data_IF_333658927324
#
_entry.id   IF_333658927324
#
_cell.length_a   1.000
_cell.length_b   1.000
_cell.length_c   1.000
_cell.angle_alpha   90.00
_cell.angle_beta   90.00
_cell.angle_gamma   90.00
#
_symmetry.space_group_name_H-M   'P 1'
#
loop_
_entity.id
_entity.type
_entity.pdbx_description
1 polymer ?
#
# COMPACT_ATOMS: atom_id res chain seq x y z
N UNK A 1 -18.45 -20.02 22.31
CA UNK A 1 -19.43 -19.18 22.65
C UNK A 1 -18.57 -17.96 22.74
N UNK A 2 -19.02 -16.61 21.50
CA UNK A 2 -17.87 -15.85 21.53
C UNK A 2 -18.12 -14.50 22.94
N UNK A 3 -17.18 -14.17 23.19
CA UNK A 3 -17.10 -13.58 24.48
C UNK A 3 -17.74 -11.93 23.93
N UNK A 4 -18.92 -11.63 24.46
CA UNK A 4 -19.20 -10.63 24.39
C UNK A 4 -18.65 -9.34 25.17
N UNK A 5 -18.32 -8.37 24.60
CA UNK A 5 -17.58 -7.46 25.31
C UNK A 5 -18.66 -7.16 26.53
N UNK A 6 -18.32 -6.69 28.01
CA UNK A 6 -19.14 -6.08 28.65
C UNK A 6 -19.93 -5.01 28.01
N UNK A 7 -21.44 -4.75 28.72
CA UNK A 7 -22.18 -3.48 28.11
C UNK A 7 -21.46 -2.32 28.42
N UNK A 8 -20.66 -1.93 27.19
CA UNK A 8 -19.89 -0.74 27.03
C UNK A 8 -20.54 0.86 26.67
N UNK A 9 -20.46 1.56 26.89
CA UNK A 9 -21.21 2.99 26.22
C UNK A 9 -20.31 2.91 24.28
N UNK A 10 -22.03 3.62 23.97
CA UNK A 10 -21.94 3.54 22.36
C UNK A 10 -20.58 4.57 22.15
N UNK A 11 -20.09 3.97 21.09
CA UNK A 11 -18.79 5.13 20.50
C UNK A 11 -19.22 6.26 20.21
N UNK A 12 -20.61 6.63 20.10
CA UNK A 12 -20.70 8.38 19.72
C UNK A 12 -21.05 9.38 21.65
N UNK A 13 -20.91 8.29 22.43
CA UNK A 13 -21.31 8.40 23.86
C UNK A 13 -19.82 8.75 24.15
N UNK A 14 -18.66 7.94 23.77
CA UNK A 14 -17.59 7.76 24.09
C UNK A 14 -17.00 9.05 23.36
N UNK A 15 -17.02 9.38 22.29
CA UNK A 15 -16.81 10.70 21.37
C UNK A 15 -17.23 11.73 22.05
N UNK A 16 -18.36 11.68 22.93
CA UNK A 16 -19.12 12.86 24.10
C UNK A 16 -18.05 13.28 24.66
N UNK A 17 -18.10 11.83 25.40
CA UNK A 17 -17.73 11.98 27.10
C UNK A 17 -16.32 12.76 27.21
N UNK A 18 -15.06 12.13 25.99
CA UNK A 18 -13.44 12.15 25.78
C UNK A 18 -13.59 13.55 24.58
N UNK A 19 -14.70 14.13 24.21
CA UNK A 19 -14.70 15.23 23.51
C UNK A 19 -13.55 15.62 22.26
N UNK A 20 -14.23 14.38 21.58
CA UNK A 20 -13.16 14.15 20.42
C UNK A 20 -13.94 14.44 19.65
N UNK A 21 -13.33 15.22 18.96
CA UNK A 21 -13.77 16.07 17.16
C UNK A 21 -12.47 15.70 16.39
N UNK A 22 -13.27 14.70 14.88
CA UNK A 22 -12.37 15.18 13.65
C UNK A 22 -11.45 15.72 13.41
N UNK A 23 -9.69 16.12 13.18
CA UNK A 23 -9.30 17.36 13.17
C UNK A 23 -8.85 17.11 11.87
N UNK A 24 -9.37 18.26 11.07
CA UNK A 24 -8.46 18.56 9.82
C UNK A 24 -7.74 18.18 9.31
N UNK A 25 -6.43 18.41 10.59
CA UNK A 25 -4.79 18.19 10.27
C UNK A 25 -4.38 17.25 10.06
N UNK A 26 -5.47 15.76 10.83
CA UNK A 26 -5.37 14.35 10.58
C UNK A 26 -6.57 13.68 9.39
N UNK A 27 -7.21 14.72 9.19
CA UNK A 27 -8.14 14.39 7.88
C UNK A 27 -8.97 12.92 8.65
N UNK A 28 -9.04 12.90 9.60
CA UNK A 28 -9.91 11.91 10.31
C UNK A 28 -11.37 11.57 10.17
N UNK A 29 -11.89 10.54 9.22
CA UNK A 29 -13.28 9.91 9.04
C UNK A 29 -13.84 9.29 10.18
N UNK A 30 -14.13 9.12 11.19
CA UNK A 30 -14.82 8.05 12.23
C UNK A 30 -15.73 7.07 11.58
N UNK A 31 -15.81 5.86 11.34
CA UNK A 31 -16.89 5.04 11.32
C UNK A 31 -17.65 4.58 12.76
N UNK A 32 -18.49 5.12 13.21
CA UNK A 32 -19.42 5.05 13.66
C UNK A 32 -20.38 4.27 13.72
N UNK A 33 -21.02 3.62 12.48
CA UNK A 33 -21.87 2.74 12.63
C UNK A 33 -21.00 1.20 12.29
N UNK A 34 -21.97 0.51 13.32
CA UNK A 34 -21.41 -0.75 14.09
C UNK A 34 -21.81 -1.52 12.85
N UNK A 35 -22.72 -2.07 12.09
CA UNK A 35 -23.11 -2.59 10.85
C UNK A 35 -22.41 -2.27 10.25
N UNK A 36 -21.78 -1.26 10.22
CA UNK A 36 -20.75 -1.31 9.01
C UNK A 36 -19.29 -1.94 9.32
N UNK A 37 -19.17 -1.80 10.77
CA UNK A 37 -18.07 -2.27 11.47
C UNK A 37 -18.06 -3.80 11.70
N UNK A 38 -18.60 -4.22 11.40
CA UNK A 38 -19.63 -6.20 11.76
C UNK A 38 -18.86 -6.79 10.09
N UNK A 39 -19.42 -5.73 9.55
CA UNK A 39 -19.30 -6.14 7.47
C UNK A 39 -17.95 -5.75 7.27
N UNK A 40 -17.05 -5.15 7.86
CA UNK A 40 -15.93 -4.87 7.95
C UNK A 40 -14.77 -6.26 8.36
N UNK A 41 -15.17 -6.46 9.75
CA UNK A 41 -14.77 -7.67 10.35
C UNK A 41 -15.47 -8.87 9.64
N UNK A 42 -16.42 -8.95 9.09
CA UNK A 42 -17.04 -10.59 8.16
C UNK A 42 -16.13 -10.47 7.22
N UNK A 43 -15.73 -9.62 6.20
CA UNK A 43 -15.11 -9.58 5.14
C UNK A 43 -13.66 -10.41 4.59
N UNK A 44 -13.12 -9.90 6.04
CA UNK A 44 -11.46 -10.63 6.44
C UNK A 44 -11.52 -11.82 6.19
N UNK A 45 -12.64 -12.70 6.73
CA UNK A 45 -12.86 -14.08 7.02
C UNK A 45 -11.49 -14.58 8.10
N UNK A 46 -11.54 -14.03 8.50
CA UNK A 46 -11.07 -14.49 10.39
C UNK A 46 -11.18 -15.78 10.24
N UNK A 47 -10.01 -16.43 10.58
CA UNK A 47 -9.95 -17.53 10.98
C UNK A 47 -9.98 -17.75 12.56
N UNK A 48 -10.25 -18.84 13.02
CA UNK A 48 -9.97 -18.96 14.90
C UNK A 48 -8.78 -18.69 15.40
N UNK A 49 -8.59 -18.34 16.14
CA UNK A 49 -7.10 -18.18 17.15
C UNK A 49 -6.27 -16.88 15.82
N UNK A 50 -6.93 -16.05 14.66
CA UNK A 50 -5.91 -14.88 14.02
C UNK A 50 -5.79 -14.24 15.13
N UNK A 51 -4.53 -13.41 14.84
CA UNK A 51 -4.34 -11.92 15.69
C UNK A 51 -4.57 -10.85 14.25
N UNK A 52 -4.67 -9.49 14.93
CA UNK A 52 -5.01 -8.66 13.87
C UNK A 52 -4.35 -6.90 14.05
N UNK A 53 -3.95 -6.66 13.00
CA UNK A 53 -3.19 -5.59 13.67
C UNK A 53 -3.86 -4.30 12.97
N UNK A 54 -4.84 -3.25 13.54
CA UNK A 54 -5.89 -2.15 13.06
C UNK A 54 -4.52 -1.31 13.31
N UNK A 55 -4.37 -0.40 11.93
CA UNK A 55 -4.01 1.12 12.18
C UNK A 55 -5.13 2.06 12.00
N UNK A 56 -4.92 3.50 13.15
CA UNK A 56 -5.08 4.41 12.93
C UNK A 56 -6.71 3.37 13.50
N UNK A 57 -7.25 3.06 14.53
CA UNK A 57 -8.42 2.58 15.06
C UNK A 57 -9.46 3.60 15.85
N UNK A 58 -8.76 5.07 15.54
CA UNK A 58 -9.77 6.15 16.30
C UNK A 58 -9.96 6.23 17.24
N UNK A 59 -11.76 5.98 17.35
CA UNK A 59 -12.32 6.06 18.00
C UNK A 59 -13.02 4.14 18.66
N UNK A 60 -12.39 3.55 17.90
CA UNK A 60 -12.16 2.41 18.02
C UNK A 60 -13.67 1.40 17.81
N UNK A 61 -14.32 1.96 16.18
CA UNK A 61 -15.37 0.93 16.07
C UNK A 61 -15.30 0.05 15.12
N UNK A 62 -14.10 0.12 14.44
CA UNK A 62 -13.62 -1.75 13.71
C UNK A 62 -12.75 -2.86 15.27
N UNK A 63 -12.27 -1.79 16.15
CA UNK A 63 -11.68 -2.42 16.85
C UNK A 63 -12.44 -3.46 17.75
N UNK A 64 -13.88 -2.53 18.31
CA UNK A 64 -14.81 -2.94 19.24
C UNK A 64 -15.58 -4.65 17.99
N UNK A 65 -15.62 -4.20 17.13
CA UNK A 65 -15.82 -5.27 15.94
C UNK A 65 -15.42 -6.72 16.32
N UNK A 66 -14.24 -5.95 16.14
CA UNK A 66 -12.81 -7.23 16.05
C UNK A 66 -13.06 -8.37 17.65
N UNK A 67 -12.92 -7.23 18.77
CA UNK A 67 -12.64 -8.05 19.97
C UNK A 67 -14.46 -8.72 20.01
N UNK A 68 -15.09 -8.24 19.41
CA UNK A 68 -16.60 -9.10 19.50
C UNK A 68 -16.56 -10.60 18.66
N UNK A 69 -15.85 -10.82 17.34
CA UNK A 69 -15.17 -11.94 16.83
C UNK A 69 -14.19 -12.48 17.35
N UNK A 70 -13.89 -13.72 16.74
CA UNK A 70 -13.12 -14.73 16.92
C UNK A 70 -11.72 -14.52 16.39
N UNK A 71 -11.04 -13.30 17.05
CA UNK A 71 -9.89 -12.56 17.32
C UNK A 71 -9.58 -13.10 18.50
N UNK A 72 -8.27 -13.89 18.59
CA UNK A 72 -7.35 -14.02 19.79
C UNK A 72 -6.73 -12.85 20.53
N UNK A 73 -6.20 -11.78 19.32
CA UNK A 73 -5.47 -11.16 19.77
C UNK A 73 -5.80 -10.08 18.96
N UNK A 74 -5.79 -8.88 19.39
CA UNK A 74 -6.23 -6.92 18.69
C UNK A 74 -5.19 -5.98 18.77
N UNK A 75 -4.53 -5.73 17.89
CA UNK A 75 -3.18 -5.23 18.07
C UNK A 75 -3.69 -3.94 17.52
N UNK A 76 -3.16 -2.62 18.09
CA UNK A 76 -4.06 -1.19 17.18
C UNK A 76 -2.64 -0.26 17.41
N UNK A 77 -2.73 0.28 16.22
CA UNK A 77 -1.52 1.30 16.35
C UNK A 77 -2.32 2.60 16.12
N UNK A 78 -2.46 4.01 16.84
CA UNK A 78 -2.73 5.36 17.26
C UNK A 78 -1.56 5.89 16.91
N UNK A 79 -1.86 6.95 16.45
CA UNK A 79 -1.08 8.07 16.36
C UNK A 79 -1.78 9.25 17.15
N UNK A 80 -2.85 9.68 17.55
CA UNK A 80 -3.59 10.67 18.29
C UNK A 80 -3.56 9.95 19.69
N UNK A 81 -3.08 10.83 20.42
CA UNK A 81 -3.04 10.58 21.95
C UNK A 81 -3.98 10.67 22.61
N UNK A 82 -4.85 11.16 21.70
CA UNK A 82 -6.42 11.77 22.65
C UNK A 82 -7.32 10.47 22.56
N UNK A 83 -6.94 9.52 21.49
CA UNK A 83 -7.61 8.43 21.86
C UNK A 83 -6.96 7.10 22.67
N UNK A 84 -6.01 7.51 23.00
CA UNK A 84 -5.21 6.24 23.90
C UNK A 84 -6.74 6.19 25.68
N UNK A 85 -6.75 7.08 26.30
CA UNK A 85 -7.72 6.80 26.83
C UNK A 85 -8.99 5.89 27.03
N UNK A 86 -9.65 6.13 26.36
CA UNK A 86 -10.67 5.12 25.45
C UNK A 86 -10.38 4.07 25.09
N UNK A 87 -9.36 3.95 24.49
CA UNK A 87 -8.70 2.63 23.89
C UNK A 87 -7.89 1.68 25.02
N UNK A 88 -7.43 2.18 25.95
CA UNK A 88 -7.10 1.86 27.16
C UNK A 88 -8.93 1.81 28.45
N UNK A 89 -9.31 1.75 28.42
CA UNK A 89 -10.90 1.99 28.73
C UNK A 89 -11.18 0.52 27.78
N UNK A 90 -11.29 0.07 26.61
CA UNK A 90 -11.64 -0.55 26.32
C UNK A 90 -10.09 -2.13 26.12
N UNK A 91 -9.42 -1.76 26.21
CA UNK A 91 -8.72 -2.88 26.53
C UNK A 91 -8.94 -3.51 28.27
N UNK A 92 -8.90 -2.63 29.40
CA UNK A 92 -9.37 -3.08 30.15
C UNK A 92 -11.13 -4.29 30.30
N UNK A 93 -11.77 -3.52 29.55
CA UNK A 93 -12.68 -4.55 29.40
C UNK A 93 -12.66 -5.80 28.16
N UNK A 94 -11.88 -5.64 27.53
CA UNK A 94 -11.45 -6.94 26.68
C UNK A 94 -10.88 -7.92 26.91
N UNK A 95 -10.86 -8.16 28.95
CA UNK A 95 -9.41 -8.51 28.95
C UNK A 95 -8.06 -9.29 28.62
N UNK A 96 -7.68 -7.97 28.32
CA UNK A 96 -6.15 -7.61 27.82
C UNK A 96 -6.29 -8.20 26.36
N UNK A 97 -7.23 -9.39 25.71
CA UNK A 97 -6.85 -9.44 23.84
C UNK A 97 -6.49 -8.19 23.48
N UNK A 98 -7.06 -7.20 23.55
CA UNK A 98 -6.59 -5.83 23.04
C UNK A 98 -5.09 -4.80 23.67
N UNK A 99 -4.04 -4.76 22.77
CA UNK A 99 -2.95 -4.51 22.51
C UNK A 99 -3.03 -2.81 22.27
N UNK A 100 -2.94 -1.96 22.76
CA UNK A 100 -2.56 -0.40 22.19
C UNK A 100 -1.76 0.20 22.29
N UNK A 101 -1.18 0.52 20.91
CA UNK A 101 0.17 0.91 20.75
C UNK A 101 0.14 2.99 20.46
N UNK A 102 0.96 3.79 21.26
CA UNK A 102 1.22 5.31 20.86
C UNK A 102 2.00 5.50 19.66
N UNK A 103 1.54 5.33 18.36
CA UNK A 103 2.87 5.81 17.11
C UNK A 103 1.80 6.03 15.75
N UNK A 104 3.03 6.31 15.07
CA UNK A 104 2.55 6.54 13.12
C UNK A 104 3.06 5.38 12.83
N UNK A 105 2.01 4.81 12.12
CA UNK A 105 2.11 3.15 11.91
C UNK A 105 3.32 3.93 10.28
N UNK A 106 3.51 4.61 9.82
CA UNK A 106 4.88 4.71 9.14
C UNK A 106 5.93 4.62 9.83
N UNK A 107 6.16 4.65 10.59
CA UNK A 107 7.48 4.74 11.34
C UNK A 107 7.55 3.58 12.49
N UNK A 108 6.30 2.82 12.48
CA UNK A 108 5.82 1.86 13.74
C UNK A 108 6.74 0.62 13.30
N UNK A 109 7.45 -0.12 14.57
CA UNK A 109 8.42 -1.41 13.86
C UNK A 109 7.32 -2.62 14.31
N UNK A 110 6.85 -3.38 13.30
CA UNK A 110 6.09 -4.59 13.74
C UNK A 110 6.66 -5.72 13.90
N UNK A 111 7.80 -5.60 14.73
CA UNK A 111 8.46 -6.52 15.21
C UNK A 111 8.09 -6.60 16.50
N UNK A 112 8.19 -8.14 16.56
CA UNK A 112 7.25 -8.71 17.90
C UNK A 112 5.76 -8.31 18.32
N UNK A 113 4.68 -7.14 17.68
CA UNK A 113 3.72 -7.36 17.17
C UNK A 113 2.86 -8.70 17.09
N UNK A 114 3.22 -9.32 16.94
CA UNK A 114 2.94 -10.52 16.84
C UNK A 114 3.84 -12.16 17.04
N UNK A 115 3.25 -12.83 17.91
CA UNK A 115 3.63 -14.04 18.50
C UNK A 115 4.91 -14.73 16.84
N UNK A 116 6.05 -15.24 17.57
CA UNK A 116 6.83 -15.56 16.00
C UNK A 116 6.47 -17.19 15.24
N UNK A 117 5.51 -17.73 16.46
CA UNK A 117 5.08 -18.60 16.24
C UNK A 117 3.89 -19.05 15.25
N UNK A 118 3.22 -17.44 14.80
CA UNK A 118 2.49 -17.45 13.55
C UNK A 118 2.91 -17.02 12.36
N UNK A 119 4.32 -16.44 12.18
CA UNK A 119 5.20 -16.39 10.85
C UNK A 119 5.19 -17.78 10.16
N UNK A 120 4.80 -17.76 8.70
CA UNK A 120 4.59 -18.90 7.77
C UNK A 120 5.47 -19.10 6.98
N UNK A 121 6.24 -19.82 5.87
CA UNK A 121 7.18 -19.35 5.13
C UNK A 121 6.42 -19.24 3.59
N UNK A 122 7.28 -18.28 3.46
CA UNK A 122 6.25 -16.81 2.19
C UNK A 122 5.67 -18.22 0.98
N UNK A 123 6.29 -19.20 0.94
CA UNK A 123 5.66 -20.28 -0.12
C UNK A 123 4.65 -21.14 0.14
N UNK A 124 4.17 -20.56 1.16
CA UNK A 124 3.38 -21.83 1.85
C UNK A 124 1.86 -20.65 2.05
N UNK A 125 0.81 -21.57 3.11
CA UNK A 125 -0.25 -20.55 3.52
C UNK A 125 -0.23 -19.18 3.65
N UNK A 126 -0.80 -17.96 3.76
CA UNK A 126 -0.85 -17.21 4.91
C UNK A 126 -0.77 -17.12 6.10
N UNK A 127 0.07 -16.24 6.93
CA UNK A 127 -0.35 -16.74 8.23
C UNK A 127 -1.35 -16.52 8.77
N UNK A 128 -1.73 -16.53 10.32
CA UNK A 128 -3.11 -16.31 11.21
C UNK A 128 -3.25 -14.95 11.30
N UNK A 129 -2.61 -13.89 10.44
CA UNK A 129 -2.53 -12.75 10.67
C UNK A 129 -3.11 -11.95 10.07
N UNK A 130 -3.72 -10.55 10.34
CA UNK A 130 -3.80 -9.93 9.55
C UNK A 130 -3.80 -8.29 9.58
N UNK A 131 -3.96 -7.50 8.44
CA UNK A 131 -3.47 -5.70 8.87
C UNK A 131 -4.68 -5.26 8.66
N UNK A 132 -5.28 -4.77 9.24
CA UNK A 132 -6.68 -3.93 9.07
C UNK A 132 -6.23 -2.35 9.04
N UNK A 133 -7.42 -1.16 8.39
CA UNK A 133 -7.63 0.11 8.78
C UNK A 133 -8.50 0.60 7.88
N UNK A 134 -9.14 1.53 8.43
CA UNK A 134 -10.18 2.66 8.43
C UNK A 134 -9.03 3.94 7.98
N UNK A 135 -8.12 4.02 6.69
CA UNK A 135 -7.24 4.95 6.96
C UNK A 135 -7.66 5.81 6.53
N UNK A 136 -7.32 7.80 7.25
CA UNK A 136 -7.71 8.84 6.08
C UNK A 136 -6.93 8.91 4.89
N UNK A 137 -7.74 9.91 4.15
CA UNK A 137 -7.19 9.24 2.72
C UNK A 137 -6.29 9.66 2.01
N UNK A 138 -5.89 10.64 3.03
CA UNK A 138 -4.31 11.94 2.42
C UNK A 138 -3.00 10.81 3.05
N UNK A 139 -3.32 9.89 3.88
CA UNK A 139 -2.29 9.32 4.41
C UNK A 139 -2.20 7.68 3.30
N UNK A 140 -3.57 7.18 3.20
CA UNK A 140 -3.47 5.94 2.71
C UNK A 140 -2.79 5.85 1.87
N UNK A 141 -2.57 6.36 1.02
CA UNK A 141 -1.53 6.04 -0.01
C UNK A 141 -0.38 5.80 0.00
N UNK A 142 0.24 6.70 0.87
CA UNK A 142 1.82 6.80 1.12
C UNK A 142 2.01 5.90 2.05
N UNK A 143 0.97 5.11 2.93
CA UNK A 143 1.39 3.85 3.69
C UNK A 143 1.30 2.78 3.03
N UNK A 144 0.10 2.45 2.04
CA UNK A 144 0.20 1.69 0.86
C UNK A 144 1.21 1.48 -0.46
N UNK A 145 2.11 2.45 -0.24
CA UNK A 145 2.98 2.25 -1.25
C UNK A 145 4.80 1.98 -0.92
N UNK A 146 4.55 2.27 0.52
CA UNK A 146 5.59 1.60 1.71
C UNK A 146 5.36 0.07 2.12
N UNK A 147 4.24 -0.41 2.15
CA UNK A 147 3.66 -1.44 2.46
C UNK A 147 4.21 -2.33 1.26
N UNK A 148 3.88 -1.78 0.07
CA UNK A 148 4.18 -2.35 -0.90
C UNK A 148 5.42 -2.71 -1.04
N UNK A 149 6.14 -1.68 -0.49
CA UNK A 149 8.06 -1.71 -0.40
C UNK A 149 8.03 -3.03 0.76
N UNK A 150 7.83 -2.80 1.73
CA UNK A 150 8.05 -3.81 2.64
C UNK A 150 7.57 -5.12 2.22
N UNK A 151 6.33 -5.85 1.37
CA UNK A 151 6.01 -6.72 0.94
C UNK A 151 7.04 -7.53 -0.15
N UNK A 152 7.60 -6.56 -1.30
CA UNK A 152 8.60 -6.55 -2.09
C UNK A 152 9.78 -7.30 -1.41
N UNK A 153 10.38 -6.42 -0.47
CA UNK A 153 11.69 -6.55 0.21
C UNK A 153 11.17 -7.83 1.64
N UNK A 154 10.29 -8.50 1.76
CA UNK A 154 9.55 -9.03 3.14
C UNK A 154 10.07 -8.75 4.01
N UNK A 155 9.97 -7.51 4.58
CA UNK A 155 10.40 -6.55 5.86
C UNK A 155 9.11 -6.08 6.31
N UNK A 156 9.56 -6.31 7.51
CA UNK A 156 7.82 -5.50 8.56
C UNK A 156 7.32 -6.42 9.16
N UNK A 157 5.82 -6.16 8.97
CA UNK A 157 4.56 -7.12 9.12
C UNK A 157 5.53 -8.07 8.03
N UNK A 158 5.79 -8.58 7.18
CA UNK A 158 5.75 -9.40 5.89
C UNK A 158 6.56 -10.13 6.13
N UNK A 159 8.11 -10.25 7.33
CA UNK A 159 8.30 -11.31 7.56
C UNK A 159 7.59 -12.59 8.31
N UNK A 160 6.44 -12.29 8.82
CA UNK A 160 5.85 -13.07 8.86
C UNK A 160 5.08 -13.91 7.91
N UNK A 161 5.51 -13.60 7.08
CA UNK A 161 4.74 -14.53 5.80
C UNK A 161 4.24 -13.35 4.77
N UNK A 162 3.05 -13.93 4.00
CA UNK A 162 2.25 -13.11 3.21
C UNK A 162 1.02 -12.86 3.94
N UNK A 163 1.14 -11.52 5.05
CA UNK A 163 -0.20 -11.51 6.08
C UNK A 163 -0.64 -10.28 5.29
N UNK A 164 -1.75 -10.77 4.67
CA UNK A 164 -3.01 -9.53 3.87
C UNK A 164 -3.87 -8.59 4.96
N UNK A 165 -3.91 -7.74 4.07
CA UNK A 165 -4.66 -6.64 4.43
C UNK A 165 -5.97 -5.84 4.05
N UNK A 166 -6.38 -5.39 4.46
CA UNK A 166 -8.09 -5.15 4.26
C UNK A 166 -8.20 -3.81 4.62
N UNK A 167 -8.16 -3.00 3.58
CA UNK A 167 -8.08 -1.25 3.87
C UNK A 167 -9.41 -0.88 3.46
N UNK A 168 -9.54 0.87 3.87
CA UNK A 168 -10.41 1.53 3.30
C UNK A 168 -9.95 2.67 2.29
N UNK A 169 -10.64 2.39 1.07
CA UNK A 169 -9.74 3.91 0.18
C UNK A 169 -11.08 4.73 0.14
N UNK A 170 -10.93 5.74 -0.68
CA UNK A 170 -12.03 6.21 -1.22
C UNK A 170 -12.08 5.57 -2.70
N UNK A 171 -13.51 5.88 -3.21
CA UNK A 171 -14.39 5.18 -4.01
C UNK A 171 -13.25 5.09 -5.53
N UNK A 172 -12.88 5.99 -5.73
CA UNK A 172 -12.16 6.16 -6.97
C UNK A 172 -10.59 5.68 -6.75
N UNK A 173 -10.06 5.71 -5.35
CA UNK A 173 -8.78 5.22 -5.50
C UNK A 173 -8.76 3.81 -5.12
N UNK A 174 -9.80 3.12 -5.13
CA UNK A 174 -10.37 1.47 -5.24
C UNK A 174 -10.52 1.62 -6.53
N UNK A 175 -11.27 1.94 -7.54
CA UNK A 175 -11.39 1.93 -8.69
C UNK A 175 -10.14 1.82 -9.30
N UNK A 176 -8.96 2.86 -9.08
CA UNK A 176 -8.06 2.85 -9.64
C UNK A 176 -6.69 1.76 -9.27
N UNK A 177 -6.85 1.07 -8.02
CA UNK A 177 -5.93 -0.07 -7.64
C UNK A 177 -6.44 -1.22 -8.40
N UNK A 178 -7.73 -1.59 -8.60
CA UNK A 178 -8.43 -2.78 -9.68
C UNK A 178 -8.38 -2.45 -10.65
N UNK A 179 -7.99 -1.53 -11.37
CA UNK A 179 -8.24 -1.62 -12.74
C UNK A 179 -7.04 -1.99 -13.53
N UNK A 180 -8.34 -2.82 -14.56
CA UNK A 180 -7.29 -3.59 -15.41
C UNK A 180 -7.01 -3.34 -16.71
N UNK A 181 -5.85 -4.06 -17.28
CA UNK A 181 -6.01 -3.82 -18.67
C UNK A 181 -7.12 -2.90 -19.73
N UNK A 182 -6.24 -1.95 -20.33
CA UNK A 182 -7.35 -1.29 -21.03
C UNK A 182 -8.27 -0.17 -20.28
N UNK A 183 -8.18 -0.32 -19.11
CA UNK A 183 -9.39 0.61 -18.22
C UNK A 183 -8.67 2.02 -18.25
N UNK A 184 -9.66 2.96 -18.29
CA UNK A 184 -9.24 4.27 -18.12
C UNK A 184 -8.62 4.93 -16.50
N UNK A 185 -9.69 4.20 -15.40
CA UNK A 185 -8.96 4.06 -14.10
C UNK A 185 -7.70 3.72 -13.85
N UNK A 186 -7.10 2.94 -14.99
CA UNK A 186 -5.70 2.31 -14.96
C UNK A 186 -4.48 3.26 -14.62
N UNK A 187 -3.54 3.10 -13.73
CA UNK A 187 -2.18 4.30 -13.45
C UNK A 187 -1.33 3.55 -12.93
N UNK A 188 -0.46 3.86 -12.39
CA UNK A 188 0.59 3.54 -11.76
C UNK A 188 0.70 2.78 -10.94
N UNK A 189 -0.33 3.44 -10.19
CA UNK A 189 -1.30 2.63 -8.80
C UNK A 189 -1.38 1.37 -8.71
N UNK A 190 -2.48 1.28 -10.01
CA UNK A 190 -2.71 -0.72 -10.41
C UNK A 190 -1.91 -1.49 -10.84
N UNK A 191 -0.69 -0.93 -11.18
CA UNK A 191 1.11 -1.94 -11.67
C UNK A 191 1.03 -2.23 -10.21
N UNK A 192 1.61 -1.23 -9.65
CA UNK A 192 2.41 -1.24 -8.23
C UNK A 192 1.61 -2.45 -7.24
N UNK A 193 -0.14 -2.30 -6.64
CA UNK A 193 -0.81 -3.12 -5.95
C UNK A 193 -0.48 -4.44 -6.62
N UNK A 194 -0.88 -4.54 -8.02
CA UNK A 194 -1.20 -5.93 -8.45
C UNK A 194 -0.13 -6.86 -8.93
N UNK A 195 0.99 -6.05 -9.28
CA UNK A 195 2.43 -7.28 -9.44
C UNK A 195 2.76 -7.88 -8.29
N UNK A 196 2.11 -7.33 -6.99
CA UNK A 196 2.85 -7.82 -5.99
C UNK A 196 1.44 -8.41 -4.98
N UNK A 197 0.38 -7.87 -5.57
CA UNK A 197 -0.62 -8.35 -4.57
C UNK A 197 -1.71 -8.88 -5.09
N UNK A 198 -2.60 -10.29 -4.75
CA UNK A 198 -4.26 -10.05 -5.78
C UNK A 198 -4.89 -9.36 -4.78
N UNK A 199 -5.41 -8.51 -5.58
CA UNK A 199 -6.35 -7.29 -5.19
C UNK A 199 -8.07 -8.01 -4.97
N UNK A 200 -9.01 -7.62 -4.47
CA UNK A 200 -10.15 -7.72 -4.38
C UNK A 200 -11.37 -6.85 -3.97
N UNK A 201 -12.03 -6.30 -4.55
CA UNK A 201 -12.92 -5.48 -4.50
C UNK A 201 -14.14 -6.14 -3.15
N UNK A 202 -14.09 -5.86 -1.77
CA UNK A 202 -14.89 -6.23 -0.84
C UNK A 202 -16.42 -5.92 -0.61
N UNK A 203 -16.93 -3.96 -1.01
CA UNK A 203 -17.99 -3.32 -0.87
C UNK A 203 -17.69 -2.30 -0.60
N UNK A 204 -18.71 -1.68 -1.04
CA UNK A 204 -18.70 0.10 -1.18
C UNK A 204 -19.50 -0.04 0.33
N UNK A 205 -18.80 1.52 1.07
CA UNK A 205 -19.35 2.56 2.06
C UNK A 205 -19.96 3.72 1.42
N UNK A 206 -20.96 4.17 1.70
CA UNK A 206 -21.85 5.55 1.38
C UNK A 206 -20.99 6.56 2.57
N UNK A 207 -20.57 7.54 1.81
CA UNK A 207 -19.87 8.69 2.73
C UNK A 207 -20.74 9.41 4.28
N UNK A 208 -21.88 8.89 3.97
CA UNK A 208 -23.22 9.44 5.04
C UNK A 208 -22.80 8.75 6.37
N UNK A 209 -22.28 7.81 6.10
CA UNK A 209 -21.63 6.49 7.57
C UNK A 209 -20.47 7.52 7.99
N UNK A 210 -19.69 8.12 7.85
CA UNK A 210 -18.59 8.38 8.79
C UNK A 210 -19.02 9.45 9.20
N UNK A 211 -18.07 10.27 10.57
CA UNK A 211 -18.28 11.30 10.75
C UNK A 211 -17.38 11.79 11.35
N UNK A 212 -16.62 13.14 10.57
CA UNK A 212 -17.77 14.32 9.58
C UNK A 212 -17.67 13.11 8.39
N UNK A 213 -18.92 13.19 7.69
CA UNK A 213 -18.95 12.61 6.51
C UNK A 213 -18.66 13.02 5.45
N UNK A 214 -17.41 12.36 4.82
CA UNK A 214 -16.35 12.84 3.52
C UNK A 214 -17.27 13.36 2.29
N UNK A 215 -16.60 14.28 1.64
CA UNK A 215 -17.24 14.61 0.27
C UNK A 215 -17.49 13.13 -1.20
N UNK A 216 -16.83 12.01 -0.65
CA UNK A 216 -16.61 10.84 -1.78
C UNK A 216 -16.91 9.94 -0.67
N UNK A 217 -17.92 8.53 -1.21
CA UNK A 217 -17.83 7.50 -1.07
C UNK A 217 -16.61 6.92 -0.62
N UNK A 218 -16.39 5.67 0.02
CA UNK A 218 -15.69 4.90 0.49
C UNK A 218 -15.32 3.09 0.00
N UNK A 219 -14.73 2.64 -0.29
CA UNK A 219 -14.48 1.50 -0.63
C UNK A 219 -13.69 0.48 0.57
N UNK A 220 -14.26 -0.82 0.90
CA UNK A 220 -12.95 -2.03 1.25
C UNK A 220 -12.86 -2.58 0.22
N UNK A 221 -11.17 -2.78 0.22
CA UNK A 221 -10.00 -3.70 -0.37
C UNK A 221 -9.59 -4.22 0.25
N UNK A 222 -9.34 -5.91 0.28
CA UNK A 222 -8.41 -6.46 0.22
C UNK A 222 -7.05 -6.81 -0.85
N UNK A 223 -5.75 -6.94 -0.15
CA UNK A 223 -4.67 -7.26 -0.69
C UNK A 223 -4.24 -8.16 0.06
N UNK A 224 -3.44 -9.26 -1.24
CA UNK A 224 -3.03 -10.83 -0.40
C UNK A 224 -1.85 -10.85 -1.12
N UNK A 225 -0.34 -10.40 -0.90
CA UNK A 225 0.59 -11.14 -1.17
C UNK A 225 0.84 -12.21 -2.34
N UNK A 226 1.18 -12.02 -3.13
CA UNK A 226 1.22 -12.84 -4.27
C UNK A 226 2.48 -13.86 -3.87
N UNK A 227 2.58 -15.58 -3.91
CA UNK A 227 3.48 -16.12 -3.69
C UNK A 227 4.99 -15.92 -4.54
N UNK A 228 4.55 -15.65 -5.76
CA UNK A 228 5.22 -15.20 -6.78
C UNK A 228 4.70 -13.75 -7.76
N UNK A 229 5.54 -12.87 -7.49
CA UNK A 229 5.21 -11.72 -7.57
C UNK A 229 4.98 -11.68 -9.36
N UNK A 230 3.99 -10.97 -10.28
CA UNK A 230 4.04 -10.78 -11.43
C UNK A 230 5.33 -9.99 -12.32
N UNK A 231 5.88 -9.41 -11.60
CA UNK A 231 7.35 -8.59 -11.95
C UNK A 231 8.68 -8.74 -10.80
N UNK A 232 9.64 -9.83 -11.50
CA UNK A 232 10.95 -10.26 -10.18
C UNK A 232 12.20 -9.29 -10.35
N UNK A 233 11.61 -8.01 -9.89
CA UNK A 233 12.57 -6.46 -10.00
C UNK A 233 12.68 -6.14 -8.42
N UNK A 234 13.59 -5.60 -8.51
CA UNK A 234 13.60 -4.55 -6.90
C UNK A 234 12.62 -3.32 -7.33
N UNK A 235 11.61 -3.14 -6.22
CA UNK A 235 10.56 -2.25 -5.90
C UNK A 235 11.04 -0.74 -6.54
N UNK A 236 12.45 -0.44 -6.45
CA UNK A 236 12.49 0.79 -6.86
C UNK A 236 12.43 0.71 -8.43
N UNK A 237 12.84 -0.19 -9.53
CA UNK A 237 12.67 0.15 -10.58
C UNK A 237 11.48 -0.32 -11.05
N UNK A 238 10.96 -0.77 -10.26
CA UNK A 238 9.43 -1.36 -10.45
C UNK A 238 8.64 0.15 -10.48
N UNK A 239 9.36 0.78 -9.38
CA UNK A 239 8.31 2.12 -9.12
C UNK A 239 8.94 3.14 -10.13
N UNK A 240 10.29 3.25 -10.51
CA UNK A 240 10.71 4.28 -11.54
C UNK A 240 10.23 3.54 -12.90
N UNK A 241 10.46 2.61 -13.41
CA UNK A 241 9.79 2.55 -14.43
C UNK A 241 8.34 2.95 -15.31
N UNK A 242 7.49 2.54 -14.11
CA UNK A 242 5.75 2.50 -13.82
C UNK A 242 5.65 4.27 -14.04
N UNK A 243 6.48 5.18 -12.78
CA UNK A 243 6.09 6.29 -12.75
C UNK A 243 6.54 7.04 -13.74
N UNK A 244 6.94 7.15 -14.63
CA UNK A 244 7.71 7.35 -15.42
C UNK A 244 7.24 7.53 -16.83
N UNK A 245 6.95 6.12 -17.30
CA UNK A 245 6.31 5.95 -18.47
C UNK A 245 4.59 6.33 -18.13
N UNK A 246 3.99 6.28 -16.97
CA UNK A 246 2.93 6.87 -16.61
C UNK A 246 2.51 8.18 -16.79
N UNK A 247 3.53 9.40 -16.71
CA UNK A 247 3.58 10.32 -16.87
C UNK A 247 3.17 10.65 -17.86
N UNK A 248 2.82 10.19 -19.15
CA UNK A 248 2.68 10.52 -20.46
C UNK A 248 1.97 9.26 -20.69
N UNK A 249 0.57 9.46 -20.02
CA UNK A 249 -0.45 8.43 -19.86
C UNK A 249 -1.15 8.33 -21.16
N UNK A 250 -1.51 9.58 -22.02
CA UNK A 250 -1.93 9.48 -23.02
C UNK A 250 -1.38 9.44 -24.57
N UNK A 251 -0.11 9.54 -24.46
CA UNK A 251 0.81 9.52 -25.05
C UNK A 251 1.70 8.08 -25.61
N UNK A 252 2.00 7.70 -26.62
CA UNK A 252 3.11 6.45 -26.75
C UNK A 252 3.97 6.37 -25.84
N UNK A 253 4.08 4.97 -25.20
CA UNK A 253 5.08 4.86 -24.07
C UNK A 253 6.56 4.77 -24.68
N UNK A 254 6.82 5.16 -25.83
CA UNK A 254 8.45 5.26 -26.24
C UNK A 254 8.71 7.09 -25.64
N UNK A 255 7.24 7.63 -25.92
CA UNK A 255 7.45 9.25 -25.67
C UNK A 255 7.86 9.59 -23.97
N UNK A 256 7.41 8.28 -22.60
CA UNK A 256 7.61 8.08 -21.52
C UNK A 256 8.91 7.27 -21.37
N UNK A 257 8.77 6.71 -21.98
CA UNK A 257 10.65 5.85 -21.70
C UNK A 257 11.75 6.86 -22.34
N UNK A 258 12.00 8.05 -22.96
CA UNK A 258 12.75 8.55 -23.22
C UNK A 258 13.19 9.10 -21.95
N UNK A 259 12.33 9.84 -20.56
CA UNK A 259 13.03 10.35 -19.41
C UNK A 259 13.82 8.82 -18.48
N UNK A 260 13.89 7.88 -18.77
CA UNK A 260 14.37 6.70 -18.01
C UNK A 260 15.81 7.05 -18.27
N UNK A 261 16.28 7.61 -19.17
CA UNK A 261 17.70 7.94 -19.90
C UNK A 261 17.56 9.35 -19.99
N UNK A 262 18.81 9.33 -19.96
CA UNK A 262 20.19 10.76 -20.37
C UNK A 262 19.88 11.09 -21.88
N UNK A 263 19.64 12.41 -22.59
CA UNK A 263 19.26 12.75 -23.46
C UNK A 263 20.74 12.14 -24.43
N UNK A 264 21.63 12.12 -23.60
CA UNK A 264 22.86 12.19 -24.44
C UNK A 264 23.21 10.15 -24.94
N UNK A 265 22.28 9.69 -24.43
CA UNK A 265 22.31 7.97 -24.78
C UNK A 265 20.64 7.79 -25.03
N UNK A 266 20.46 8.36 -26.45
CA UNK A 266 19.34 8.46 -27.29
C UNK A 266 19.09 6.68 -27.70
N UNK A 267 20.00 6.38 -27.99
CA UNK A 267 20.22 4.85 -28.48
C UNK A 267 19.47 3.68 -27.47
N UNK A 268 19.43 4.31 -26.08
CA UNK A 268 18.78 3.29 -24.96
C UNK A 268 17.69 2.81 -25.06
N UNK A 269 16.85 4.41 -25.62
CA UNK A 269 15.37 3.91 -25.97
C UNK A 269 14.82 2.91 -26.63
N UNK A 270 16.14 2.77 -27.92
CA UNK A 270 15.69 1.94 -29.18
C UNK A 270 15.78 0.42 -28.45
N UNK A 271 17.49 0.43 -27.84
CA UNK A 271 17.58 -0.23 -27.64
C UNK A 271 16.78 -1.68 -26.29
N UNK A 272 16.06 -0.38 -25.31
CA UNK A 272 14.78 -1.14 -24.55
C UNK A 272 14.20 -1.34 -25.15
N UNK A 273 13.45 -1.09 -25.69
CA UNK A 273 11.86 -1.64 -26.77
C UNK A 273 12.43 -3.22 -27.42
N UNK A 274 13.85 -2.58 -28.17
CA UNK A 274 13.94 -3.80 -28.92
C UNK A 274 14.15 -5.35 -28.11
N UNK A 275 14.80 -4.84 -26.79
CA UNK A 275 15.41 -6.35 -26.18
C UNK A 275 13.88 -6.87 -25.16
N UNK A 276 13.14 -5.87 -24.76
CA UNK A 276 11.91 -5.95 -24.18
C UNK A 276 10.66 -6.85 -24.94
N UNK A 277 11.24 -6.69 -26.16
CA UNK A 277 9.74 -7.22 -27.38
C UNK A 277 8.64 -6.38 -26.77
N UNK A 278 8.26 -5.36 -26.52
CA UNK A 278 7.20 -4.51 -26.26
C UNK A 278 7.46 -3.04 -27.32
N UNK A 279 6.11 -3.29 -28.21
CA UNK A 279 5.26 -2.54 -29.13
C UNK A 279 5.32 -1.00 -28.28
N UNK A 280 6.66 0.13 -29.07
CA UNK A 280 6.56 1.47 -28.02
C UNK A 280 5.62 2.25 -28.40
N UNK A 281 4.72 1.68 -29.54
CA UNK A 281 3.28 2.71 -30.00
C UNK A 281 2.47 2.46 -28.86
N UNK A 282 2.09 1.31 -28.01
CA UNK A 282 1.15 1.23 -26.99
C UNK A 282 1.04 2.76 -26.36
N UNK A 283 -0.03 2.75 -25.29
CA UNK A 283 -0.59 3.01 -24.07
C UNK A 283 0.00 2.64 -23.29
N UNK A 284 0.27 3.74 -22.35
CA UNK A 284 0.39 2.87 -20.33
C UNK A 284 -0.28 2.01 -19.76
N UNK A 285 -1.52 2.15 -20.25
CA UNK A 285 -2.62 1.61 -19.62
C UNK A 285 -3.21 0.36 -20.01
N UNK A 286 -2.90 -0.02 -21.55
CA UNK A 286 -2.77 -1.28 -22.54
C UNK A 286 -1.77 -2.12 -22.44
N UNK A 287 -0.69 -1.57 -21.75
CA UNK A 287 0.47 -3.14 -21.31
C UNK A 287 -0.38 -3.73 -20.60
N UNK A 288 0.48 -4.95 -20.19
CA UNK A 288 -0.01 -6.34 -19.65
C UNK A 288 0.99 -6.44 -18.25
N UNK A 289 0.77 -6.83 -17.44
CA UNK A 289 1.43 -7.21 -16.73
C UNK A 289 3.31 -8.08 -17.10
N UNK A 290 2.89 -8.59 -18.19
CA UNK A 290 4.13 -9.23 -18.82
C UNK A 290 4.82 -8.65 -19.36
N UNK A 291 4.58 -7.64 -20.22
CA UNK A 291 5.15 -6.54 -20.79
C UNK A 291 5.61 -5.73 -19.67
N UNK A 292 5.10 -5.03 -18.72
CA UNK A 292 5.55 -4.74 -17.65
C UNK A 292 6.29 -5.01 -16.73
N UNK A 293 6.89 -6.04 -16.95
CA UNK A 293 7.39 -7.63 -16.43
C UNK A 293 8.55 -7.41 -17.49
N UNK A 294 9.24 -7.40 -18.45
CA UNK A 294 9.96 -7.35 -19.71
C UNK A 294 10.14 -5.70 -19.99
N UNK A 295 9.90 -4.95 -19.64
CA UNK A 295 9.80 -3.40 -19.43
C UNK A 295 10.82 -3.18 -18.03
N UNK A 296 10.71 -3.49 -16.88
CA UNK A 296 11.51 -3.62 -15.90
C UNK A 296 12.86 -4.53 -15.75
N UNK A 297 12.22 -5.74 -16.25
CA UNK A 297 13.90 -6.46 -16.39
C UNK A 297 14.49 -5.77 -17.79
N UNK A 298 14.28 -5.32 -18.47
CA UNK A 298 15.33 -4.68 -20.11
C UNK A 298 15.97 -3.54 -18.62
N UNK A 299 14.98 -2.77 -18.02
CA UNK A 299 15.79 -1.87 -17.13
C UNK A 299 16.63 -1.84 -16.76
N UNK A 300 16.26 -3.15 -15.74
CA UNK A 300 17.33 -3.27 -14.69
C UNK A 300 18.78 -3.74 -15.43
N UNK A 301 18.61 -4.65 -16.45
CA UNK A 301 19.96 -4.92 -17.27
C UNK A 301 20.51 -3.81 -16.87
N UNK A 302 19.95 -2.99 -18.32
CA UNK A 302 20.34 -1.99 -18.91
C UNK A 302 21.39 -1.31 -17.64
N UNK A 303 20.93 -0.95 -15.82
CA UNK A 303 21.25 -0.66 -14.68
C UNK A 303 22.43 -0.97 -14.67
N UNK A 304 22.79 -1.97 -14.89
CA UNK A 304 23.60 -2.77 -15.16
C UNK A 304 24.68 -2.52 -15.38
N UNK A 305 24.70 -2.72 -17.10
CA UNK A 305 25.39 -2.29 -18.12
C UNK A 305 25.79 -0.87 -17.70
N UNK A 306 25.36 0.02 -17.29
CA UNK A 306 25.63 1.59 -17.34
C UNK A 306 24.92 1.83 -15.76
N UNK A 307 26.28 1.73 -15.26
CA UNK A 307 26.36 2.70 -13.41
C UNK A 307 25.79 3.70 -13.33
N UNK A 308 24.67 4.33 -12.80
CA UNK A 308 24.41 5.45 -12.38
C UNK A 308 23.43 5.57 -13.00
N UNK A 309 22.70 4.80 -14.08
CA UNK A 309 21.15 5.33 -14.89
C UNK A 309 20.04 4.57 -13.94
N UNK A 310 20.16 4.19 -12.66
CA UNK A 310 19.19 4.09 -11.86
C UNK A 310 19.19 5.25 -11.20
N UNK A 311 19.88 6.06 -10.97
CA UNK A 311 19.96 7.32 -10.07
C UNK A 311 19.76 8.45 -11.12
N UNK A 312 19.16 8.58 -12.47
CA UNK A 312 19.19 9.42 -13.36
C UNK A 312 17.90 10.29 -13.19
N UNK A 313 17.69 10.97 -13.11
CA UNK A 313 16.36 11.62 -13.23
C UNK A 313 16.58 12.90 -13.75
N UNK A 314 15.01 12.65 -14.73
CA UNK A 314 15.45 13.61 -15.79
C UNK A 314 15.01 15.42 -15.25
N UNK A 315 14.51 15.37 -14.29
CA UNK A 315 13.19 16.72 -13.46
C UNK A 315 14.83 17.74 -12.61
N UNK A 316 16.04 16.50 -12.92
CA UNK A 316 16.95 17.65 -11.82
C UNK A 316 17.96 16.82 -12.66
N UNK A 317 18.62 17.33 -13.80
CA UNK A 317 19.78 17.48 -14.94
C UNK A 317 21.09 17.25 -13.84
N UNK A 318 21.28 18.30 -12.97
CA UNK A 318 22.08 18.67 -12.74
C UNK A 318 23.70 17.91 -12.44
N UNK A 319 24.82 18.34 -12.18
CA UNK A 319 26.20 17.94 -12.29
C UNK A 319 26.77 16.89 -11.89
N UNK A 320 25.55 16.27 -10.33
CA UNK A 320 25.87 15.09 -10.05
C UNK A 320 25.01 14.03 -10.92
N UNK A 321 24.21 13.93 -11.90
CA UNK A 321 23.63 12.82 -12.38
C UNK A 321 24.55 12.59 -13.37
N UNK A 322 25.50 13.40 -14.29
CA UNK A 322 26.38 13.02 -15.00
C UNK A 322 27.44 12.24 -14.68
N UNK A 323 28.38 12.76 -13.39
CA UNK A 323 29.62 12.24 -13.05
C UNK A 323 29.82 10.65 -12.90
N UNK A 324 28.49 9.68 -12.66
CA UNK A 324 28.06 8.61 -12.30
C UNK A 324 28.45 7.85 -13.96
N UNK A 325 27.67 8.18 -14.78
CA UNK A 325 27.32 7.82 -16.38
C UNK A 325 28.73 8.30 -17.00
N UNK A 326 29.66 9.30 -16.84
CA UNK A 326 30.70 9.48 -17.52
C UNK A 326 31.84 7.89 -17.10
N UNK A 327 31.49 7.38 -15.87
CA UNK A 327 33.15 6.52 -15.68
C UNK A 327 32.37 5.15 -15.86
N UNK A 328 31.63 5.08 -16.52
CA UNK A 328 31.46 3.41 -17.28
C UNK A 328 31.94 3.02 -18.46
N UNK A 329 32.64 1.73 -19.15
CA UNK A 329 33.09 1.50 -20.12
C UNK A 329 32.33 1.85 -21.08
N UNK A 330 33.02 3.01 -22.14
CA UNK A 330 32.02 3.85 -22.87
C UNK A 330 31.55 5.10 -22.59
N UNK A 331 31.43 5.55 -21.86
CA UNK A 331 30.89 7.07 -21.18
C UNK A 331 31.25 8.13 -22.37
N UNK A 332 30.15 8.84 -22.10
CA UNK A 332 30.34 9.79 -23.03
C UNK A 332 30.91 10.73 -22.09
N UNK A 333 31.57 12.03 -22.39
CA UNK A 333 32.27 13.07 -21.84
C UNK A 333 31.44 13.86 -21.31
N UNK A 334 31.95 14.29 -20.29
CA UNK A 334 30.73 15.49 -18.88
C UNK A 334 30.33 17.11 -19.95
N UNK A 335 30.59 16.79 -21.36
CA UNK A 335 30.36 17.97 -22.42
C UNK A 335 29.17 17.37 -23.23
N UNK A 336 29.35 16.59 -23.55
CA UNK A 336 28.23 15.58 -24.25
C UNK A 336 26.35 15.35 -23.11
N UNK A 337 26.55 15.55 -22.22
CA UNK A 337 25.83 14.89 -20.81
C UNK A 337 25.20 16.75 -20.77
N UNK A 338 25.49 17.16 -20.98
CA UNK A 338 24.81 18.84 -20.96
C UNK A 338 23.63 19.48 -21.84
#
# INVERSE_FOLDING_TARGET
MGSRLPPMPKISEIVKLYRLSATKKLSQNFLLDTNVCHKFVKCISIKRGAHVCEVGPGPGGITRALLESDVDEVHVIEKDSRFMEPLEALKVASSDRLKVHLGDAKYFEYLNVFPPAYARPWQRSTPNIHIVGNLPFNVSLGLLLQWLEQISNRSGPWEYGRVPLTLTFQEEVAKRILAKVDSNDRCKLSIMCQYLCKIRYKYHIPGKVFVPAPKVDAAVVSLEPLRTPHICQPYSVVKKVTATIFHYRQKHIKNGAKDLFPVSMDGLVDEFFTRSDVDPTKQSFSLTMAEWERLCETYAYLCKLYPGLSDYNYRAPGAKNTQALASAPGGLSVEDLK
#
